data_IF_325536430835
#
_entry.id   IF_325536430835
#
_cell.length_a   1.000
_cell.length_b   1.000
_cell.length_c   1.000
_cell.angle_alpha   90.00
_cell.angle_beta   90.00
_cell.angle_gamma   90.00
#
_symmetry.space_group_name_H-M   'P 1'
#
loop_
_entity.id
_entity.type
_entity.pdbx_description
1 polymer ?
#
# COMPACT_ATOMS: atom_id res chain seq x y z
N UNK A 1 8.96 15.77 13.25
CA UNK A 1 8.17 16.58 14.29
C UNK A 1 6.82 16.48 14.05
N UNK A 2 6.02 15.94 15.32
CA UNK A 2 4.71 15.83 15.37
C UNK A 2 4.01 16.87 15.38
N UNK A 3 3.30 17.18 14.70
CA UNK A 3 1.94 18.33 14.40
C UNK A 3 1.22 18.69 15.32
N UNK A 4 0.92 17.45 16.27
CA UNK A 4 0.43 17.66 17.44
C UNK A 4 0.86 18.17 18.74
N UNK A 5 2.41 17.88 18.63
CA UNK A 5 3.12 18.68 19.70
C UNK A 5 4.05 20.20 18.88
N UNK A 6 3.52 20.54 18.04
CA UNK A 6 3.76 21.74 17.35
C UNK A 6 2.39 22.79 18.11
N UNK A 7 1.12 22.00 18.02
CA UNK A 7 -0.04 22.78 18.42
C UNK A 7 0.00 22.78 19.55
N UNK A 8 0.49 21.64 20.72
CA UNK A 8 0.37 22.23 22.03
C UNK A 8 1.30 23.11 22.31
N UNK A 9 2.16 23.11 21.59
CA UNK A 9 3.83 24.12 21.87
C UNK A 9 2.76 25.59 21.37
N UNK A 10 1.93 25.54 20.42
CA UNK A 10 1.82 27.15 19.98
C UNK A 10 0.45 27.56 21.34
N UNK A 11 -0.49 26.16 21.86
CA UNK A 11 -1.17 26.70 22.96
C UNK A 11 -1.05 27.33 24.11
N UNK A 12 0.43 26.79 24.48
CA UNK A 12 1.08 26.90 25.82
C UNK A 12 1.88 27.87 25.90
N UNK A 13 2.37 28.46 24.66
CA UNK A 13 3.19 30.02 24.38
C UNK A 13 2.15 31.20 23.86
N UNK A 14 1.12 31.72 25.01
CA UNK A 14 0.52 32.54 24.44
C UNK A 14 0.40 34.21 23.72
N UNK A 15 1.88 34.44 24.22
CA UNK A 15 2.41 35.47 23.71
C UNK A 15 3.47 35.50 22.13
N UNK A 16 3.46 34.33 21.57
CA UNK A 16 4.17 34.48 20.72
C UNK A 16 3.44 34.36 19.11
N UNK A 17 2.41 34.18 19.53
CA UNK A 17 1.67 33.54 17.80
C UNK A 17 -0.18 34.39 18.77
N UNK A 18 -0.56 35.24 17.49
CA UNK A 18 -1.81 35.95 17.37
C UNK A 18 -2.95 34.85 16.69
N UNK A 19 -2.78 33.70 16.94
CA UNK A 19 -4.07 32.69 16.55
C UNK A 19 -5.31 32.92 17.13
N UNK A 20 -5.23 33.45 18.41
CA UNK A 20 -6.76 33.69 19.25
C UNK A 20 -7.16 34.87 18.71
N UNK A 21 -6.46 35.43 17.98
CA UNK A 21 -7.60 36.51 16.78
C UNK A 21 -8.24 36.10 15.91
N UNK A 22 -7.84 35.04 15.07
CA UNK A 22 -8.18 34.23 14.23
C UNK A 22 -10.01 33.51 14.38
N UNK A 23 -10.39 32.97 15.37
CA UNK A 23 -11.28 31.92 15.91
C UNK A 23 -11.68 32.02 17.36
N UNK A 24 -12.48 32.03 18.15
CA UNK A 24 -13.09 31.85 19.66
C UNK A 24 -13.02 30.61 19.72
N UNK A 25 -12.72 29.82 18.34
CA UNK A 25 -12.71 28.23 18.84
C UNK A 25 -11.36 27.75 19.52
N UNK A 26 -10.29 28.12 19.51
CA UNK A 26 -9.33 28.14 20.51
C UNK A 26 -9.35 28.59 22.11
N UNK A 27 -10.25 29.10 22.78
CA UNK A 27 -10.60 29.45 23.67
C UNK A 27 -10.96 28.53 24.51
N UNK A 28 -11.82 27.26 23.62
CA UNK A 28 -12.73 26.36 24.49
C UNK A 28 -11.73 25.23 24.70
N UNK A 29 -10.38 25.18 24.22
CA UNK A 29 -9.53 24.40 24.40
C UNK A 29 -8.23 24.73 25.60
N UNK A 30 -8.90 23.59 26.91
CA UNK A 30 -8.31 23.67 27.84
C UNK A 30 -6.63 23.23 28.01
N UNK A 31 -5.72 23.79 27.99
CA UNK A 31 -4.24 23.92 27.60
C UNK A 31 -3.32 22.69 28.96
N UNK A 32 -3.84 22.71 30.29
CA UNK A 32 -3.20 21.91 30.98
C UNK A 32 -3.62 20.08 30.70
N UNK A 33 -5.53 20.17 30.17
CA UNK A 33 -6.24 18.86 29.30
C UNK A 33 -5.06 18.69 28.44
N UNK A 34 -5.45 19.05 27.31
CA UNK A 34 -4.95 19.24 25.98
C UNK A 34 -3.51 18.73 26.20
N UNK A 35 -2.14 18.74 27.46
CA UNK A 35 -1.37 18.36 27.36
C UNK A 35 -1.28 17.11 27.98
N UNK A 36 -1.75 16.76 28.93
CA UNK A 36 -2.03 15.72 29.78
C UNK A 36 -2.39 14.56 28.84
N UNK A 37 -3.56 15.03 27.98
CA UNK A 37 -4.05 13.75 27.09
C UNK A 37 -3.84 14.00 25.74
N UNK A 38 -2.39 14.83 25.32
CA UNK A 38 -2.12 14.49 23.40
C UNK A 38 -1.67 13.40 23.09
N UNK A 39 -1.11 12.60 23.86
CA UNK A 39 -0.85 11.21 22.98
C UNK A 39 -1.84 10.29 23.47
N UNK A 40 -2.89 11.15 24.56
CA UNK A 40 -4.02 9.80 23.80
C UNK A 40 -5.02 10.47 22.94
N UNK A 41 -4.81 11.41 22.24
CA UNK A 41 -5.96 12.04 21.55
C UNK A 41 -5.11 11.86 20.23
N UNK A 42 -3.55 11.77 20.06
CA UNK A 42 -3.18 11.20 18.82
C UNK A 42 -3.03 10.36 18.23
N UNK A 43 -3.32 9.09 19.52
CA UNK A 43 -2.90 7.76 19.64
C UNK A 43 -3.75 7.07 18.23
N UNK A 44 -2.66 6.29 17.62
CA UNK A 44 -3.35 5.54 15.98
C UNK A 44 -3.23 7.02 15.06
N UNK A 45 -2.75 8.07 14.88
CA UNK A 45 -2.59 9.20 13.95
C UNK A 45 -1.78 8.49 12.54
N UNK A 46 -1.53 9.03 11.66
CA UNK A 46 -0.66 9.12 10.95
C UNK A 46 0.49 9.56 11.38
N UNK A 47 0.84 10.43 12.26
CA UNK A 47 1.67 10.67 12.47
C UNK A 47 2.56 10.09 13.80
N UNK A 48 2.00 8.32 14.31
CA UNK A 48 2.46 7.45 15.36
C UNK A 48 3.57 7.07 14.58
N UNK A 49 3.49 6.71 12.74
CA UNK A 49 4.90 6.15 12.35
C UNK A 49 5.66 6.69 11.88
N UNK A 50 5.38 8.30 12.20
CA UNK A 50 6.87 8.88 12.05
C UNK A 50 7.56 9.12 13.59
N UNK A 51 8.14 7.90 13.94
CA UNK A 51 9.38 8.37 15.45
C UNK A 51 10.73 8.76 14.22
N UNK A 52 11.40 9.54 14.75
CA UNK A 52 13.23 10.18 14.71
C UNK A 52 13.36 9.33 15.35
N UNK A 53 14.26 8.07 14.71
CA UNK A 53 15.39 7.51 15.06
C UNK A 53 16.46 8.13 15.99
N UNK A 54 16.19 8.31 17.31
CA UNK A 54 16.93 8.97 18.49
C UNK A 54 17.39 7.85 19.23
N UNK A 55 18.71 7.34 18.76
CA UNK A 55 19.92 6.89 19.14
C UNK A 55 19.68 6.31 21.07
N UNK A 56 19.55 5.22 21.12
CA UNK A 56 20.58 4.43 22.63
C UNK A 56 19.78 3.93 23.57
N UNK A 57 19.70 2.74 23.75
CA UNK A 57 19.03 2.01 24.70
C UNK A 57 17.88 1.17 24.62
N UNK A 58 18.23 -0.41 24.59
CA UNK A 58 17.30 -1.66 24.66
C UNK A 58 17.59 -1.88 26.62
N UNK A 59 16.36 -2.45 27.08
CA UNK A 59 14.93 -3.46 26.49
C UNK A 59 14.15 -2.97 27.69
N UNK A 60 12.79 -3.07 27.61
CA UNK A 60 12.16 -3.74 28.40
C UNK A 60 10.84 -4.00 27.78
N UNK A 61 9.77 -4.73 27.02
CA UNK A 61 8.61 -5.39 27.49
C UNK A 61 7.35 -4.23 27.53
N UNK A 62 6.76 -4.45 26.53
CA UNK A 62 5.75 -4.14 26.53
C UNK A 62 4.65 -5.40 25.38
N UNK A 63 4.32 -6.71 25.42
CA UNK A 63 3.43 -7.17 24.60
C UNK A 63 1.84 -6.72 24.71
N UNK A 64 1.03 -6.24 23.96
CA UNK A 64 -0.27 -6.36 23.92
C UNK A 64 -0.72 -5.57 22.35
N UNK A 65 -1.05 -5.80 21.62
CA UNK A 65 -1.95 -7.37 21.73
C UNK A 65 -2.71 -7.72 20.23
N UNK A 66 -2.46 -8.91 19.31
CA UNK A 66 -2.47 -9.80 18.78
C UNK A 66 -4.38 -9.45 17.90
N UNK A 67 -4.22 -8.98 16.77
CA UNK A 67 -5.32 -9.61 16.29
C UNK A 67 -4.85 -10.30 15.31
N UNK A 68 -5.00 -11.29 15.76
CA UNK A 68 -3.81 -13.10 14.90
C UNK A 68 -4.88 -13.87 14.26
N UNK A 69 -5.34 -13.06 13.16
CA UNK A 69 -6.26 -14.37 11.93
C UNK A 69 -5.13 -15.12 11.56
N UNK A 70 -5.01 -16.18 12.40
CA UNK A 70 -4.95 -17.75 11.48
C UNK A 70 -3.16 -17.72 10.66
N UNK A 71 -2.16 -18.27 11.59
CA UNK A 71 -0.86 -19.55 10.76
C UNK A 71 0.34 -18.23 10.17
N UNK A 72 1.28 -19.27 10.58
CA UNK A 72 2.29 -18.86 10.07
C UNK A 72 2.76 -19.03 8.47
N UNK A 73 1.78 -18.84 7.47
CA UNK A 73 1.74 -19.30 6.19
C UNK A 73 1.99 -18.26 4.67
N UNK A 74 1.36 -16.71 5.85
CA UNK A 74 1.95 -15.47 4.81
C UNK A 74 2.70 -14.77 5.40
N UNK A 75 3.66 -15.49 5.54
CA UNK A 75 4.85 -13.88 6.37
C UNK A 75 5.71 -12.81 5.16
N UNK A 76 5.63 -13.09 3.96
CA UNK A 76 6.45 -12.60 2.90
C UNK A 76 5.21 -11.74 2.62
N UNK A 77 3.90 -12.32 1.89
CA UNK A 77 2.47 -11.16 2.21
C UNK A 77 2.26 -10.45 3.18
N UNK A 78 2.70 -10.60 4.75
CA UNK A 78 2.21 -9.62 5.54
C UNK A 78 3.19 -8.54 5.79
N UNK A 79 4.49 -8.84 5.03
CA UNK A 79 5.94 -8.23 5.53
C UNK A 79 5.61 -7.01 3.94
N UNK A 80 5.67 -7.67 2.77
CA UNK A 80 6.19 -6.75 1.39
C UNK A 80 4.77 -6.38 0.68
N UNK A 81 3.24 -6.90 1.28
CA UNK A 81 2.18 -6.42 0.74
C UNK A 81 1.22 -5.59 1.77
N UNK A 82 0.21 -4.59 0.93
CA UNK A 82 -0.65 -3.95 1.73
C UNK A 82 -2.28 -4.44 1.04
N UNK A 83 -2.80 -5.44 1.93
CA UNK A 83 -4.22 -5.49 1.43
C UNK A 83 -5.12 -4.29 1.73
N UNK A 84 -5.48 -3.99 0.32
CA UNK A 84 -6.45 -3.02 -0.38
C UNK A 84 -8.07 -3.32 0.35
N UNK A 85 -8.28 -4.77 0.03
CA UNK A 85 -9.96 -5.22 0.22
C UNK A 85 -9.77 -4.74 1.82
N UNK A 86 -8.91 -4.90 3.04
CA UNK A 86 -9.03 -4.58 4.08
C UNK A 86 -9.33 -3.21 4.70
N UNK A 87 -8.09 -2.08 3.75
CA UNK A 87 -8.54 -0.81 4.00
C UNK A 87 -10.14 -0.32 3.07
N UNK A 88 -10.16 -1.28 1.96
CA UNK A 88 -11.67 -0.13 1.63
C UNK A 88 -12.71 -0.84 2.99
N UNK A 89 -13.17 -1.88 3.13
CA UNK A 89 -13.88 -2.49 4.49
C UNK A 89 -13.58 -1.30 5.69
N UNK A 90 -12.69 -1.00 6.00
CA UNK A 90 -11.87 -0.15 7.03
C UNK A 90 -12.44 1.39 7.04
N UNK A 91 -12.63 1.40 5.63
CA UNK A 91 -13.44 2.83 5.04
C UNK A 91 -12.14 4.08 4.56
N UNK A 92 -11.79 3.16 3.08
CA UNK A 92 -11.15 4.23 2.31
C UNK A 92 -11.94 5.08 1.85
N UNK A 93 -11.11 6.39 1.55
CA UNK A 93 -11.64 7.46 1.00
C UNK A 93 -12.56 7.04 -0.45
N UNK A 94 -13.72 7.89 -1.08
CA UNK A 94 -14.30 7.29 -2.21
C UNK A 94 -13.59 7.71 -3.39
N UNK A 95 -13.15 6.90 -3.90
CA UNK A 95 -12.47 7.31 -5.67
C UNK A 95 -14.17 7.76 -6.98
N UNK A 96 -13.59 8.93 -7.27
CA UNK A 96 -14.16 9.50 -7.94
C UNK A 96 -14.28 9.91 -9.65
N UNK A 97 -15.01 9.18 -10.63
CA UNK A 97 -14.62 9.42 -11.84
C UNK A 97 -14.15 8.60 -12.50
N UNK A 98 -13.56 7.28 -12.34
CA UNK A 98 -12.83 6.44 -12.64
C UNK A 98 -14.14 5.33 -12.97
N UNK A 99 -15.12 5.05 -13.30
CA UNK A 99 -15.87 4.19 -12.94
C UNK A 99 -15.80 3.28 -14.06
N UNK A 100 -15.66 3.89 -15.42
CA UNK A 100 -15.46 3.07 -16.97
C UNK A 100 -13.88 2.62 -16.85
N UNK A 101 -12.92 3.18 -16.24
CA UNK A 101 -11.38 2.34 -15.72
C UNK A 101 -11.44 0.83 -14.99
N UNK A 102 -11.76 1.46 -14.10
CA UNK A 102 -12.55 0.38 -13.17
C UNK A 102 -13.44 -0.77 -13.92
N UNK A 103 -14.19 -0.55 -14.73
CA UNK A 103 -15.28 -1.73 -15.42
C UNK A 103 -14.27 -2.35 -16.62
N UNK A 104 -13.85 -1.45 -17.16
CA UNK A 104 -13.02 -2.39 -18.04
C UNK A 104 -11.48 -3.03 -17.10
N UNK A 105 -10.73 -2.88 -16.00
CA UNK A 105 -10.07 -3.53 -15.45
C UNK A 105 -11.09 -5.21 -15.00
N UNK A 106 -12.32 -4.93 -14.43
CA UNK A 106 -12.97 -6.37 -14.10
C UNK A 106 -13.37 -6.56 -15.48
N UNK A 107 -13.70 -6.37 -16.91
CA UNK A 107 -13.47 -6.79 -17.34
C UNK A 107 -12.29 -7.84 -18.00
N UNK A 108 -11.35 -7.22 -17.90
CA UNK A 108 -9.85 -8.19 -18.02
C UNK A 108 -9.61 -9.15 -17.13
N UNK A 109 -10.07 -8.79 -15.87
CA UNK A 109 -9.67 -10.00 -14.64
C UNK A 109 -10.79 -10.80 -14.98
N UNK A 110 -11.73 -11.16 -15.66
CA UNK A 110 -12.94 -11.92 -16.29
C UNK A 110 -12.18 -13.12 -17.27
N UNK A 111 -11.39 -12.34 -17.95
CA UNK A 111 -11.27 -13.19 -19.23
C UNK A 111 -10.38 -14.55 -18.89
N UNK A 112 -10.30 -15.89 -19.89
CA UNK A 112 -10.03 -16.58 -19.88
C UNK A 112 -8.48 -16.58 -19.67
N UNK A 113 -8.05 -16.16 -20.84
CA UNK A 113 -6.35 -15.59 -21.51
C UNK A 113 -6.44 -14.05 -21.19
N UNK A 114 -4.92 -13.75 -21.03
CA UNK A 114 -4.34 -12.41 -20.79
C UNK A 114 -5.35 -11.54 -19.82
N UNK A 115 -5.30 -12.17 -18.45
CA UNK A 115 -6.51 -11.81 -18.17
C UNK A 115 -5.60 -10.50 -16.61
N UNK A 116 -4.31 -10.30 -17.11
CA UNK A 116 -3.52 -9.40 -16.39
C UNK A 116 -3.40 -8.12 -17.13
N UNK A 117 -4.72 -6.89 -16.41
CA UNK A 117 -4.73 -5.46 -16.93
C UNK A 117 -3.20 -4.94 -16.35
N UNK A 118 -3.58 -3.75 -17.62
CA UNK A 118 -2.30 -2.80 -17.27
C UNK A 118 -2.58 -1.31 -17.54
N UNK A 119 -2.85 -0.91 -16.12
CA UNK A 119 -3.22 0.69 -16.17
C UNK A 119 -2.78 1.53 -16.56
N UNK A 120 -2.51 2.36 -17.85
CA UNK A 120 -0.88 2.86 -18.50
C UNK A 120 -1.48 4.62 -18.66
N UNK A 121 -0.92 5.17 -18.21
CA UNK A 121 -1.32 6.74 -18.28
C UNK A 121 0.09 7.50 -17.49
N UNK A 122 0.05 8.93 -17.62
CA UNK A 122 1.40 9.57 -17.13
C UNK A 122 1.48 9.57 -15.79
N UNK A 123 2.66 10.00 -15.35
CA UNK A 123 2.82 10.10 -13.87
C UNK A 123 1.91 10.85 -13.11
N UNK A 124 0.95 10.72 -12.20
CA UNK A 124 0.44 11.64 -11.17
C UNK A 124 -1.07 11.91 -11.88
N UNK A 125 -1.45 10.82 -13.04
CA UNK A 125 -2.78 11.23 -13.10
C UNK A 125 -3.82 10.04 -12.41
N UNK A 126 -3.08 9.43 -11.26
CA UNK A 126 -3.67 8.66 -9.97
C UNK A 126 -4.39 7.17 -10.78
N UNK A 127 -3.34 6.69 -11.52
CA UNK A 127 -3.50 5.18 -11.89
C UNK A 127 -3.63 3.99 -10.24
N UNK A 128 -2.92 4.23 -9.34
CA UNK A 128 -3.43 3.88 -8.46
C UNK A 128 -5.04 4.19 -7.62
N UNK A 129 -5.44 5.11 -7.97
CA UNK A 129 -6.69 5.42 -7.34
C UNK A 129 -7.75 4.16 -7.75
N UNK A 130 -7.47 4.20 -9.05
CA UNK A 130 -8.11 3.04 -10.27
C UNK A 130 -8.02 1.83 -9.37
N UNK A 131 -7.02 1.20 -9.17
CA UNK A 131 -7.18 0.35 -8.25
C UNK A 131 -7.26 0.12 -6.80
N UNK A 132 -7.53 1.42 -6.20
CA UNK A 132 -8.13 1.47 -5.21
C UNK A 132 -10.06 1.35 -5.08
N UNK A 133 -10.11 1.93 -6.27
CA UNK A 133 -11.64 1.62 -6.52
C UNK A 133 -11.91 0.38 -7.40
N UNK A 134 -11.55 0.05 -7.48
CA UNK A 134 -11.40 -1.61 -7.93
C UNK A 134 -11.74 -2.23 -6.26
N UNK A 135 -10.55 -2.30 -5.50
CA UNK A 135 -10.81 -3.00 -3.98
C UNK A 135 -12.21 -2.42 -3.29
N UNK A 136 -12.61 -0.76 -3.40
CA UNK A 136 -13.72 -0.55 -2.96
C UNK A 136 -15.35 -1.14 -3.22
N UNK A 137 -14.83 -1.64 -4.58
CA UNK A 137 -15.86 -1.88 -5.39
C UNK A 137 -16.06 -4.43 -5.13
N UNK A 138 -14.89 -4.42 -4.75
CA UNK A 138 -14.59 -5.78 -4.67
C UNK A 138 -14.94 -5.99 -2.87
N UNK A 139 -14.47 -4.82 -1.91
CA UNK A 139 -14.94 -5.20 -0.89
C UNK A 139 -16.47 -4.76 -0.50
N UNK A 140 -17.18 -4.00 -1.43
CA UNK A 140 -18.50 -3.61 -1.15
C UNK A 140 -19.53 -5.13 -2.15
N UNK A 141 -18.64 -6.24 -2.47
CA UNK A 141 -19.29 -6.97 -3.77
C UNK A 141 -19.54 -6.72 -4.66
N UNK A 142 -19.96 -5.35 -5.14
CA UNK A 142 -20.31 -4.91 -6.50
C UNK A 142 -19.17 -5.49 -7.66
N UNK A 143 -18.61 -6.88 -8.06
CA UNK A 143 -18.34 -7.20 -8.83
C UNK A 143 -18.91 -8.79 -9.27
N UNK A 144 -18.29 -9.10 -10.23
CA UNK A 144 -18.78 -10.39 -11.18
C UNK A 144 -18.57 -11.50 -9.93
N UNK A 145 -19.25 -12.45 -10.11
CA UNK A 145 -19.14 -13.65 -8.88
C UNK A 145 -17.75 -14.52 -8.76
N UNK A 146 -17.07 -14.88 -9.95
CA UNK A 146 -15.95 -14.73 -10.26
C UNK A 146 -14.54 -13.91 -9.29
N UNK A 147 -14.74 -12.49 -9.42
CA UNK A 147 -14.39 -11.57 -8.69
C UNK A 147 -14.98 -11.52 -6.87
N UNK A 148 -16.00 -12.00 -6.46
CA UNK A 148 -16.28 -11.59 -5.18
C UNK A 148 -15.42 -12.89 -4.24
N UNK A 149 -14.92 -11.88 -2.99
CA UNK A 149 -14.38 -12.40 -1.75
C UNK A 149 -12.62 -12.87 -2.26
N UNK A 150 -12.13 -11.38 -3.77
CA UNK A 150 -10.63 -12.44 -3.75
C UNK A 150 -9.86 -10.87 -2.98
N UNK A 151 -8.63 -11.09 -2.69
CA UNK A 151 -7.78 -10.29 -1.95
C UNK A 151 -7.29 -9.65 -2.99
N UNK A 152 -7.17 -7.86 -2.65
CA UNK A 152 -6.14 -7.16 -4.06
C UNK A 152 -5.24 -6.64 -2.43
N UNK A 153 -3.92 -7.34 -3.13
CA UNK A 153 -3.07 -6.67 -2.37
C UNK A 153 -1.88 -5.93 -3.50
N UNK A 154 -0.76 -4.29 -2.81
CA UNK A 154 -0.29 -3.87 -3.28
C UNK A 154 1.14 -4.37 -3.14
N UNK A 155 1.63 -4.72 -3.92
CA UNK A 155 3.24 -4.97 -3.79
C UNK A 155 3.98 -3.63 -3.25
N UNK A 156 4.82 -3.84 -2.36
CA UNK A 156 5.43 -2.46 -1.44
C UNK A 156 7.01 -2.84 -2.28
N UNK A 157 7.52 -2.32 -3.50
CA UNK A 157 8.56 -2.63 -3.94
C UNK A 157 9.61 -1.99 -3.46
N UNK A 158 9.31 -0.43 -2.08
CA UNK A 158 10.30 -0.14 -0.95
C UNK A 158 10.94 -1.05 0.08
N UNK A 159 9.70 -1.82 0.54
CA UNK A 159 9.98 -2.90 1.02
C UNK A 159 11.14 -3.87 1.15
N UNK A 160 10.49 -4.27 -0.34
CA UNK A 160 11.25 -5.64 -1.21
C UNK A 160 13.08 -4.82 -1.13
N UNK A 161 13.25 -3.54 -1.52
CA UNK A 161 14.68 -3.33 -1.51
C UNK A 161 15.54 -3.15 -0.14
N UNK A 162 14.82 -2.40 0.43
CA UNK A 162 14.85 -2.18 1.73
C UNK A 162 15.84 -3.04 2.62
N UNK A 163 16.77 -3.09 3.10
CA UNK A 163 17.75 -4.15 3.07
C UNK A 163 18.21 -5.02 2.68
N UNK A 164 17.98 -5.48 1.16
CA UNK A 164 18.28 -6.41 0.12
C UNK A 164 20.10 -5.93 -0.29
N UNK A 165 20.71 -5.63 0.90
CA UNK A 165 21.89 -5.29 0.39
C UNK A 165 22.71 -6.33 -0.37
N UNK A 166 22.57 -7.75 -0.80
CA UNK A 166 23.32 -8.72 -0.98
C UNK A 166 22.74 -8.67 -2.20
N UNK A 167 23.21 -9.11 -3.05
CA UNK A 167 22.63 -9.42 -4.81
C UNK A 167 21.98 -10.71 -4.50
N UNK A 168 20.66 -10.77 -5.16
CA UNK A 168 19.53 -12.01 -5.19
C UNK A 168 18.73 -11.59 -3.55
N UNK A 169 18.87 -11.41 -2.67
CA UNK A 169 17.94 -11.15 -1.79
C UNK A 169 16.56 -10.30 -1.86
N UNK A 170 16.33 -9.54 -2.53
CA UNK A 170 15.16 -8.88 -3.81
C UNK A 170 14.60 -9.85 -4.23
N UNK A 171 15.16 -10.90 -5.04
CA UNK A 171 14.91 -11.62 -5.71
C UNK A 171 14.28 -12.92 -4.98
N UNK A 172 14.94 -13.44 -3.96
CA UNK A 172 14.08 -14.41 -3.11
C UNK A 172 12.92 -13.93 -2.46
N UNK A 173 13.00 -12.93 -1.96
CA UNK A 173 11.66 -11.72 -1.00
C UNK A 173 10.74 -11.84 -2.29
N UNK A 174 11.17 -11.62 -3.72
CA UNK A 174 9.76 -11.58 -4.52
C UNK A 174 9.72 -12.88 -4.81
N UNK A 175 9.97 -13.71 -4.70
CA UNK A 175 9.73 -15.26 -5.08
C UNK A 175 9.05 -15.72 -4.00
N UNK A 176 9.42 -15.69 -3.04
CA UNK A 176 8.72 -15.91 -1.47
C UNK A 176 7.10 -15.21 -1.61
N UNK A 177 6.92 -14.26 -2.19
CA UNK A 177 5.58 -13.26 -2.14
C UNK A 177 5.07 -13.81 -3.68
N UNK A 178 5.26 -14.37 -4.39
CA UNK A 178 4.83 -15.01 -5.53
C UNK A 178 4.37 -16.18 -5.05
N UNK A 179 5.10 -17.28 -4.65
CA UNK A 179 4.90 -18.41 -3.97
C UNK A 179 3.28 -18.35 -2.84
N UNK A 180 3.63 -17.26 -1.76
CA UNK A 180 2.56 -17.38 -1.02
C UNK A 180 0.98 -17.09 -1.65
N UNK A 181 1.35 -16.41 -2.75
CA UNK A 181 0.10 -15.97 -3.82
C UNK A 181 -0.54 -16.97 -3.78
N UNK A 182 0.26 -18.03 -5.14
CA UNK A 182 0.12 -19.06 -5.73
C UNK A 182 -0.17 -20.14 -4.38
N UNK A 183 0.26 -20.21 -3.22
CA UNK A 183 -0.50 -21.02 -2.43
C UNK A 183 -2.03 -20.58 -1.18
N UNK A 184 -2.16 -19.35 -1.87
CA UNK A 184 -3.16 -18.75 -0.56
C UNK A 184 -3.96 -19.39 -0.71
N UNK A 185 -5.44 -19.84 -0.17
CA UNK A 185 -5.99 -20.25 -0.33
C UNK A 185 -7.47 -19.48 -0.76
N UNK A 186 -7.07 -18.14 0.04
CA UNK A 186 -8.31 -17.15 -0.73
C UNK A 186 -7.61 -16.47 -2.09
N UNK A 187 -8.73 -16.12 -3.13
CA UNK A 187 -7.84 -16.17 -4.20
C UNK A 187 -7.32 -14.34 -4.55
N UNK A 188 -6.38 -14.64 -5.06
CA UNK A 188 -4.94 -13.04 -4.35
C UNK A 188 -4.93 -12.31 -5.38
N UNK A 189 -5.03 -11.03 -5.93
CA UNK A 189 -4.66 -10.48 -6.93
C UNK A 189 -3.60 -9.30 -6.92
N UNK A 190 -2.53 -9.76 -7.35
CA UNK A 190 -1.22 -8.78 -6.82
C UNK A 190 -1.59 -7.67 -7.45
N UNK A 191 -1.75 -6.17 -6.93
CA UNK A 191 -1.48 -4.87 -8.08
C UNK A 191 -0.17 -4.58 -7.76
N UNK A 192 0.79 -4.32 -8.51
CA UNK A 192 2.34 -3.99 -9.00
C UNK A 192 2.29 -2.96 -9.63
N UNK A 193 2.73 -1.52 -8.74
CA UNK A 193 2.71 0.18 -9.18
C UNK A 193 3.93 -0.03 -9.90
N UNK A 194 4.30 1.09 -10.88
CA UNK A 194 5.81 0.77 -11.43
C UNK A 194 6.39 -0.59 -12.72
N UNK A 195 5.13 -1.71 -12.68
CA UNK A 195 5.28 -3.20 -13.15
C UNK A 195 6.68 -3.18 -13.97
N UNK A 196 7.36 -1.89 -14.74
CA UNK A 196 8.28 -1.90 -15.64
C UNK A 196 9.50 -1.74 -15.48
N UNK A 197 9.55 -1.53 -13.82
CA UNK A 197 11.03 -1.93 -12.63
C UNK A 197 11.13 -3.39 -12.63
N UNK A 198 9.95 -4.01 -12.52
CA UNK A 198 10.23 -5.94 -12.63
C UNK A 198 10.39 -5.90 -13.85
N UNK A 199 10.10 -5.58 -14.99
CA UNK A 199 9.88 -6.81 -16.44
C UNK A 199 11.17 -5.97 -17.12
N UNK A 200 11.66 -4.84 -17.31
CA UNK A 200 12.55 -4.69 -18.10
C UNK A 200 13.39 -3.23 -17.89
N UNK A 201 12.88 -2.54 -16.98
CA UNK A 201 13.98 -1.33 -16.57
C UNK A 201 15.24 -1.67 -16.13
N UNK A 202 15.95 -2.78 -15.30
CA UNK A 202 16.94 -3.25 -14.86
C UNK A 202 17.54 -1.82 -14.13
N UNK A 203 16.87 -1.41 -12.96
CA UNK A 203 17.06 -0.86 -12.16
C UNK A 203 18.33 -1.00 -11.36
N UNK A 204 18.89 -0.32 -10.76
CA UNK A 204 20.09 -0.83 -9.56
C UNK A 204 20.18 -2.13 -9.19
N UNK A 205 21.62 -2.60 -8.74
CA UNK A 205 22.07 -3.74 -8.77
C UNK A 205 20.85 -5.04 -8.02
N UNK A 206 20.46 -6.19 -9.05
CA UNK A 206 19.28 -6.83 -8.13
C UNK A 206 18.37 -6.90 -8.88
N UNK A 207 17.08 -5.86 -9.35
CA UNK A 207 15.91 -6.10 -10.12
C UNK A 207 15.84 -6.63 -11.48
N UNK A 208 17.47 -7.09 -12.27
CA UNK A 208 17.65 -7.23 -13.81
C UNK A 208 16.84 -8.90 -13.83
N UNK A 209 16.90 -9.67 -12.97
CA UNK A 209 15.99 -11.28 -12.93
C UNK A 209 14.88 -11.11 -12.41
N UNK A 210 13.83 -9.95 -12.08
CA UNK A 210 12.75 -10.25 -11.61
C UNK A 210 11.55 -10.94 -12.52
N UNK A 211 11.65 -10.35 -13.96
CA UNK A 211 11.71 -10.34 -15.70
C UNK A 211 10.89 -11.74 -15.19
N UNK A 212 12.68 -12.66 -15.32
CA UNK A 212 12.54 -14.36 -15.25
C UNK A 212 11.48 -14.94 -14.38
N UNK A 213 11.29 -14.69 -13.20
CA UNK A 213 10.49 -14.66 -12.12
C UNK A 213 9.14 -14.53 -12.01
N UNK A 214 8.62 -13.19 -12.70
CA UNK A 214 7.40 -13.27 -12.95
C UNK A 214 6.75 -13.42 -14.00
N UNK A 215 7.38 -13.54 -15.52
CA UNK A 215 7.08 -14.49 -16.60
C UNK A 215 6.52 -15.64 -16.99
N UNK A 216 7.00 -16.66 -16.23
CA UNK A 216 6.37 -17.43 -15.95
C UNK A 216 4.83 -18.05 -15.60
N UNK A 217 4.98 -17.52 -14.15
CA UNK A 217 3.33 -17.83 -13.79
C UNK A 217 2.61 -16.72 -13.76
N UNK A 218 2.92 -15.57 -14.68
CA UNK A 218 1.88 -14.81 -15.43
C UNK A 218 1.25 -15.08 -16.70
N UNK A 219 2.22 -15.97 -17.55
CA UNK A 219 1.81 -16.73 -18.81
C UNK A 219 0.40 -18.00 -18.44
N UNK A 220 0.78 -18.61 -17.32
CA UNK A 220 0.46 -19.58 -16.83
C UNK A 220 -0.73 -19.54 -16.56
N UNK A 221 -1.55 -18.43 -15.82
CA UNK A 221 -2.18 -17.68 -14.91
C UNK A 221 -2.18 -17.94 -13.94
N UNK A 222 -0.95 -18.44 -13.39
CA UNK A 222 -1.40 -19.15 -11.79
C UNK A 222 -0.56 -17.49 -10.95
N UNK A 223 -0.58 -15.89 -11.31
CA UNK A 223 -0.60 -15.46 -10.58
C UNK A 223 -1.27 -14.35 -11.71
N UNK A 224 -2.42 -13.58 -10.52
CA UNK A 224 -3.22 -13.16 -11.01
C UNK A 224 -2.40 -11.29 -10.80
N UNK A 225 -2.62 -10.14 -11.73
CA UNK A 225 -1.72 -8.99 -11.43
C UNK A 225 -2.73 -8.07 -12.00
N UNK A 226 -2.43 -6.97 -11.86
CA UNK A 226 -2.71 -5.75 -12.08
C UNK A 226 -1.22 -4.46 -11.88
N UNK A 227 -0.80 -4.13 -13.41
CA UNK A 227 -0.02 -3.70 -13.56
C UNK A 227 -0.53 -2.16 -13.81
N UNK A 228 1.07 -1.08 -12.89
CA UNK A 228 0.53 0.60 -13.42
C UNK A 228 1.90 0.90 -13.81
N UNK A 229 1.72 1.54 -15.02
CA UNK A 229 3.18 2.25 -15.66
C UNK A 229 2.85 3.57 -16.64
N UNK A 230 3.90 3.74 -16.93
CA UNK A 230 3.85 5.18 -17.67
C UNK A 230 3.69 4.99 -19.25
N UNK A 231 3.01 5.55 -20.26
CA UNK A 231 2.83 5.09 -21.98
C UNK A 231 4.53 5.30 -22.00
N UNK A 232 5.71 6.13 -22.55
CA UNK A 232 6.60 5.48 -22.27
C UNK A 232 7.55 4.07 -21.87
N UNK A 233 7.34 3.48 -20.55
CA UNK A 233 7.90 2.69 -20.37
C UNK A 233 6.57 1.40 -20.79
N UNK A 234 5.76 1.54 -20.84
CA UNK A 234 4.48 0.24 -21.75
C UNK A 234 5.68 0.47 -23.05
N UNK A 235 5.38 1.27 -23.78
CA UNK A 235 6.28 1.56 -25.12
C UNK A 235 7.53 0.55 -25.25
N UNK A 236 8.16 0.75 -24.44
CA UNK A 236 10.17 0.12 -24.42
C UNK A 236 10.03 -1.00 -23.48
N UNK A 237 8.92 -1.44 -22.42
CA UNK A 237 9.32 -2.91 -22.00
C UNK A 237 8.14 -4.08 -22.01
N UNK A 238 7.28 -3.47 -22.25
CA UNK A 238 6.02 -4.30 -22.05
C UNK A 238 5.26 -4.68 -23.44
N UNK A 239 5.48 -3.60 -24.50
CA UNK A 239 4.30 -4.02 -26.35
C UNK A 239 5.32 -5.14 -26.63
N UNK A 240 6.36 -5.81 -26.54
CA UNK A 240 7.42 -6.37 -27.34
C UNK A 240 7.22 -7.52 -27.32
#
# INVERSE_FOLDING_TARGET
MRSGVLLLSLVLQPGRASFRDFTEEYEKIRPDELRRELLSIVAGSSEDALQPEARGGAPLGRESGFTAGAGGEEEALARFTVDLTVKAREGMDPVLGRDHEIRQMIDVLTRRRKNNPVVVGEAGVGKTAVVEGFAQRVAAGDVPSSLRGVRVLTLDLGLLQAGAGVKGEFENRLKAVIQEVQAATTPTILFIDEIHTLIGAGGAAGTGDAANLLKPPLARGELRTIGATTLSEYKKYIEK
#
